data_IF_470934193318
#
_entry.id   IF_470934193318
#
_cell.length_a   1.000
_cell.length_b   1.000
_cell.length_c   1.000
_cell.angle_alpha   90.00
_cell.angle_beta   90.00
_cell.angle_gamma   90.00
#
_symmetry.space_group_name_H-M   'P 1'
#
loop_
_entity.id
_entity.type
_entity.pdbx_description
1 polymer ?
#
# COMPACT_ATOMS: atom_id res chain seq x y z
N UNK A 1 17.28 -2.82 6.72
CA UNK A 1 16.72 -2.82 7.67
C UNK A 1 15.49 -1.94 7.64
N UNK A 2 15.04 -2.13 9.06
CA UNK A 2 13.58 -1.61 8.88
C UNK A 2 13.36 0.13 8.65
N UNK A 3 12.50 -0.05 7.99
CA UNK A 3 12.03 1.69 7.41
C UNK A 3 11.61 2.34 8.66
N UNK A 4 12.50 3.33 8.73
CA UNK A 4 11.92 4.39 9.84
C UNK A 4 11.01 5.30 9.59
N UNK A 5 9.65 4.58 10.21
CA UNK A 5 8.49 5.31 10.18
C UNK A 5 8.25 6.85 10.43
N UNK A 6 8.96 7.22 11.06
CA UNK A 6 9.57 8.28 11.66
C UNK A 6 9.61 9.59 10.44
N UNK A 7 10.82 8.91 10.30
CA UNK A 7 11.97 9.60 8.64
C UNK A 7 10.84 9.86 7.30
N UNK A 8 9.88 8.89 7.10
CA UNK A 8 9.38 8.23 5.93
C UNK A 8 8.23 9.47 6.29
N UNK A 9 7.38 9.35 7.85
CA UNK A 9 6.48 10.20 7.72
C UNK A 9 6.59 11.70 7.65
N UNK A 10 7.65 12.03 8.19
CA UNK A 10 8.59 13.53 8.08
C UNK A 10 8.55 13.62 6.51
N UNK A 11 8.74 12.94 6.01
CA UNK A 11 9.27 13.15 4.29
C UNK A 11 8.27 13.54 3.35
N UNK A 12 6.80 12.50 3.68
CA UNK A 12 5.61 12.29 3.53
C UNK A 12 4.84 13.98 3.97
N UNK A 13 4.85 14.59 5.10
CA UNK A 13 4.25 15.40 5.39
C UNK A 13 5.01 16.38 4.68
N UNK A 14 6.52 16.56 4.44
CA UNK A 14 7.04 17.64 4.01
C UNK A 14 7.11 17.86 2.49
N UNK A 15 6.55 16.74 1.24
CA UNK A 15 6.32 16.39 0.35
C UNK A 15 7.83 16.07 -0.21
N UNK A 16 8.59 15.50 0.37
CA UNK A 16 9.97 15.14 0.29
C UNK A 16 10.68 14.18 -0.61
N UNK A 17 9.98 13.81 -1.88
CA UNK A 17 9.46 12.42 -2.31
C UNK A 17 10.81 11.79 -2.65
N UNK A 18 12.01 12.72 -3.33
CA UNK A 18 13.32 12.56 -3.46
C UNK A 18 14.41 11.68 -2.36
N UNK A 19 14.20 12.45 -1.02
CA UNK A 19 14.57 11.94 0.03
C UNK A 19 13.57 10.44 0.39
N UNK A 20 12.53 10.81 0.73
CA UNK A 20 11.49 9.12 1.03
C UNK A 20 12.22 8.22 0.23
N UNK A 21 11.67 8.42 -1.19
CA UNK A 21 12.47 6.98 -1.93
C UNK A 21 14.02 6.86 -1.74
N UNK A 22 14.97 7.96 -2.46
CA UNK A 22 16.20 7.66 -1.76
C UNK A 22 16.89 7.11 -0.15
N UNK A 23 17.00 7.35 0.31
CA UNK A 23 17.60 7.97 2.03
C UNK A 23 16.66 6.26 2.89
N UNK A 24 15.57 6.56 2.58
CA UNK A 24 14.74 5.64 3.37
C UNK A 24 13.72 4.13 2.64
N UNK A 25 13.51 4.20 1.28
CA UNK A 25 13.67 3.41 0.58
C UNK A 25 14.94 2.42 -0.01
N UNK A 26 16.02 2.94 -0.41
CA UNK A 26 16.99 2.38 -0.89
C UNK A 26 17.14 2.64 -2.51
N UNK A 27 16.60 3.57 -3.31
CA UNK A 27 16.09 3.98 -4.63
C UNK A 27 17.20 4.86 -4.85
N UNK A 28 17.81 4.44 -6.41
CA UNK A 28 18.46 5.76 -7.07
C UNK A 28 17.94 6.86 -7.36
N UNK A 29 18.84 7.76 -7.17
CA UNK A 29 18.46 9.12 -7.75
C UNK A 29 18.03 9.48 -9.18
N UNK A 30 16.46 9.99 -9.70
CA UNK A 30 16.45 9.85 -10.61
C UNK A 30 15.84 11.52 -10.99
N UNK A 31 16.32 12.21 -11.95
CA UNK A 31 16.22 13.84 -11.80
C UNK A 31 14.99 13.83 -13.35
N UNK A 32 15.14 12.88 -14.13
CA UNK A 32 14.34 13.44 -15.89
C UNK A 32 13.13 13.76 -15.53
N UNK A 33 13.04 14.43 -16.23
CA UNK A 33 10.95 15.10 -16.12
C UNK A 33 10.87 15.10 -17.73
N UNK A 34 9.04 14.67 -17.43
CA UNK A 34 8.36 14.69 -19.01
C UNK A 34 7.30 15.74 -18.48
N UNK A 35 7.12 16.11 -19.70
CA UNK A 35 5.68 16.87 -20.08
C UNK A 35 4.97 16.53 -20.64
N UNK A 36 3.41 16.58 -20.40
CA UNK A 36 2.08 16.00 -20.88
C UNK A 36 1.37 17.43 -21.22
N UNK A 37 0.80 17.40 -22.27
CA UNK A 37 -0.11 18.75 -22.65
C UNK A 37 -1.74 17.65 -22.70
N UNK A 38 -2.91 18.32 -21.45
CA UNK A 38 -4.03 17.17 -21.60
C UNK A 38 -4.89 18.76 -21.68
N UNK A 39 -6.13 18.44 -22.76
CA UNK A 39 -6.96 19.71 -23.00
C UNK A 39 -6.34 20.97 -23.12
N UNK A 40 -5.04 21.40 -23.31
CA UNK A 40 -4.49 22.64 -23.48
C UNK A 40 -4.16 22.99 -22.30
N UNK A 41 -3.24 22.00 -21.03
CA UNK A 41 -2.89 22.29 -19.68
C UNK A 41 -2.18 21.63 -19.87
N UNK A 42 -0.43 21.82 -19.97
CA UNK A 42 0.50 21.36 -19.58
C UNK A 42 0.99 20.60 -17.73
N UNK A 43 1.50 19.53 -18.08
CA UNK A 43 1.74 18.97 -15.99
C UNK A 43 3.08 18.58 -16.66
N UNK A 44 3.85 18.88 -15.77
CA UNK A 44 5.09 18.73 -15.81
C UNK A 44 5.09 17.11 -14.35
N UNK A 45 5.92 16.45 -15.10
CA UNK A 45 6.31 15.13 -14.32
C UNK A 45 7.82 15.42 -13.72
N UNK A 46 7.76 15.54 -12.34
CA UNK A 46 9.22 15.21 -12.13
C UNK A 46 9.67 13.98 -11.45
N UNK A 47 11.25 13.01 -12.56
CA UNK A 47 11.05 11.88 -11.87
C UNK A 47 11.94 12.70 -10.13
N UNK A 48 11.67 12.02 -9.00
CA UNK A 48 12.18 11.78 -8.09
C UNK A 48 13.32 10.62 -7.57
N UNK A 49 13.09 9.42 -8.22
CA UNK A 49 13.86 8.10 -8.02
C UNK A 49 13.68 7.18 -9.11
N UNK A 50 14.12 5.95 -9.30
CA UNK A 50 14.03 5.33 -10.13
C UNK A 50 14.86 3.88 -9.62
N UNK A 51 14.34 2.64 -9.93
CA UNK A 51 15.02 1.80 -9.67
C UNK A 51 14.68 0.18 -10.59
N UNK A 52 15.91 0.20 -11.07
CA UNK A 52 16.21 -0.96 -12.52
C UNK A 52 15.04 -0.53 -13.59
N UNK A 53 14.81 0.86 -13.51
CA UNK A 53 14.11 1.16 -14.90
C UNK A 53 12.81 1.07 -14.32
N UNK A 54 12.11 1.09 -13.46
CA UNK A 54 11.03 1.46 -12.76
C UNK A 54 11.27 3.29 -12.37
N UNK A 55 10.07 4.43 -12.73
CA UNK A 55 10.50 4.98 -12.07
C UNK A 55 9.36 5.68 -11.25
N UNK A 56 9.71 6.95 -10.47
CA UNK A 56 8.70 7.69 -9.31
C UNK A 56 8.76 8.88 -10.02
N UNK A 57 7.72 9.27 -10.48
CA UNK A 57 7.31 10.89 -10.87
C UNK A 57 6.24 11.51 -10.05
N UNK A 58 6.70 12.51 -9.87
CA UNK A 58 5.70 13.65 -8.76
C UNK A 58 5.26 14.50 -9.93
N UNK A 59 3.30 14.46 -10.24
CA UNK A 59 3.10 15.72 -10.92
C UNK A 59 2.66 16.87 -9.78
N UNK A 60 3.18 17.90 -10.10
CA UNK A 60 2.39 19.35 -9.83
C UNK A 60 1.41 19.92 -10.98
N UNK A 61 0.16 20.43 -10.37
CA UNK A 61 -0.83 20.96 -11.34
C UNK A 61 0.12 22.25 -11.48
N UNK A 62 0.08 22.83 -12.96
CA UNK A 62 0.43 23.72 -13.74
C UNK A 62 -0.12 24.96 -13.39
N UNK A 63 0.43 26.15 -12.59
CA UNK A 63 -0.22 27.30 -12.16
C UNK A 63 -0.68 27.81 -11.22
N UNK A 64 -0.42 26.78 -9.98
CA UNK A 64 -0.77 26.48 -8.50
C UNK A 64 -2.24 26.11 -7.94
N UNK A 65 -2.55 24.75 -8.99
CA UNK A 65 -3.82 24.72 -8.85
C UNK A 65 -4.28 23.69 -8.45
N UNK A 66 -5.38 22.92 -7.95
CA UNK A 66 -5.91 21.95 -7.22
C UNK A 66 -5.48 20.48 -8.05
N UNK A 67 -5.26 19.23 -7.19
CA UNK A 67 -5.16 18.52 -7.83
C UNK A 67 -5.87 17.36 -8.57
N UNK A 68 -5.42 17.23 -9.78
CA UNK A 68 -6.19 16.25 -10.89
C UNK A 68 -7.18 15.53 -10.52
N UNK A 69 -8.11 15.70 -11.31
CA UNK A 69 -9.31 14.96 -11.21
C UNK A 69 -8.93 13.34 -11.73
N UNK A 70 -9.81 12.75 -11.05
CA UNK A 70 -9.52 11.07 -11.38
C UNK A 70 -8.89 10.72 -12.79
N UNK A 71 -10.28 11.27 -13.81
CA UNK A 71 -10.01 11.00 -15.37
C UNK A 71 -9.26 11.60 -15.99
N UNK A 72 -8.47 12.71 -15.20
CA UNK A 72 -7.55 13.43 -15.82
C UNK A 72 -6.29 12.82 -15.39
N UNK A 73 -6.23 12.13 -14.28
CA UNK A 73 -5.04 11.49 -13.83
C UNK A 73 -4.84 10.20 -14.97
N UNK A 74 -5.98 9.67 -15.56
CA UNK A 74 -5.57 8.48 -16.31
C UNK A 74 -5.61 8.69 -17.47
N UNK A 75 -5.66 10.14 -18.25
CA UNK A 75 -4.80 10.58 -19.05
C UNK A 75 -3.33 10.65 -19.04
N UNK A 76 -3.09 11.74 -18.11
CA UNK A 76 -1.88 11.73 -17.59
C UNK A 76 -1.30 10.54 -17.59
N UNK A 77 -1.13 9.74 -17.44
CA UNK A 77 -1.01 7.91 -17.09
C UNK A 77 -0.84 7.39 -18.41
N UNK A 78 -1.52 7.34 -19.27
CA UNK A 78 -1.61 7.04 -20.49
C UNK A 78 -0.51 7.78 -21.40
N UNK A 79 -0.30 9.15 -21.31
CA UNK A 79 0.51 9.91 -21.68
C UNK A 79 1.99 9.58 -21.36
N UNK A 80 1.97 9.64 -20.13
CA UNK A 80 3.37 8.90 -19.68
C UNK A 80 3.82 7.50 -20.27
N UNK A 81 2.59 6.52 -19.97
CA UNK A 81 3.39 5.22 -20.37
C UNK A 81 3.81 5.07 -21.55
N UNK A 82 3.37 6.30 -22.49
CA UNK A 82 4.07 6.20 -23.46
C UNK A 82 5.73 6.57 -24.09
N UNK A 83 6.25 7.18 -22.71
CA UNK A 83 7.40 7.34 -23.00
C UNK A 83 8.35 6.57 -21.59
N UNK A 84 7.48 6.15 -21.12
CA UNK A 84 8.09 5.79 -19.44
C UNK A 84 6.95 4.86 -18.90
N UNK A 85 6.94 3.34 -19.13
CA UNK A 85 6.10 2.29 -19.52
C UNK A 85 5.94 1.31 -17.36
N UNK A 86 7.12 1.59 -17.19
CA UNK A 86 7.17 1.10 -15.77
C UNK A 86 7.35 2.46 -14.57
N UNK A 87 6.42 2.68 -14.16
CA UNK A 87 6.47 4.01 -13.36
C UNK A 87 4.98 4.04 -12.35
N UNK A 88 5.45 4.46 -11.49
CA UNK A 88 4.73 5.46 -10.30
C UNK A 88 3.90 6.90 -10.22
N UNK A 89 2.73 7.75 -10.09
CA UNK A 89 2.83 8.79 -10.54
C UNK A 89 2.42 9.14 -9.02
N UNK A 90 2.95 10.46 -8.16
CA UNK A 90 2.50 10.78 -6.94
C UNK A 90 1.83 12.34 -7.51
N UNK A 91 0.66 12.50 -7.77
CA UNK A 91 0.11 13.71 -7.64
C UNK A 91 -0.06 14.85 -6.36
N UNK A 92 -0.06 15.93 -6.53
CA UNK A 92 -0.06 16.97 -5.34
C UNK A 92 -0.71 18.01 -5.54
N UNK A 93 -1.28 18.58 -4.53
CA UNK A 93 -1.98 20.05 -4.86
C UNK A 93 -0.69 20.98 -4.75
N UNK A 94 -1.20 22.05 -4.88
CA UNK A 94 -0.50 23.00 -5.20
C UNK A 94 -0.19 23.88 -3.29
N UNK A 95 -1.36 23.45 -2.50
CA UNK A 95 -1.24 23.70 -0.90
C UNK A 95 -0.71 22.76 -0.30
N UNK A 96 0.04 21.67 -0.78
CA UNK A 96 0.85 20.99 -0.06
C UNK A 96 -0.21 20.29 1.16
N UNK A 97 -1.44 19.80 0.69
CA UNK A 97 -2.40 19.32 1.64
C UNK A 97 -2.14 17.84 1.34
N UNK A 98 -2.39 17.65 0.30
CA UNK A 98 -3.09 16.29 -0.31
C UNK A 98 -1.85 15.69 -1.62
N UNK A 99 -2.09 14.48 -1.13
CA UNK A 99 -1.42 13.38 -2.48
C UNK A 99 -1.80 12.64 -2.53
N UNK A 100 -1.65 12.29 -4.02
CA UNK A 100 -2.47 11.14 -4.30
C UNK A 100 -1.56 10.13 -5.06
N UNK A 101 -1.25 9.14 -4.81
CA UNK A 101 -0.45 7.83 -5.35
C UNK A 101 -1.16 7.09 -6.07
N UNK A 102 -0.52 6.90 -7.01
CA UNK A 102 -1.34 5.95 -8.62
C UNK A 102 -0.28 4.95 -9.22
N UNK A 103 -0.39 4.21 -9.16
CA UNK A 103 0.12 3.21 -9.68
C UNK A 103 -1.15 2.15 -10.91
N UNK A 104 -0.76 2.12 -12.01
CA UNK A 104 -1.52 1.14 -12.98
C UNK A 104 -1.04 -0.27 -13.61
N UNK A 105 -2.00 -1.13 -12.78
CA UNK A 105 -1.59 -2.74 -12.93
C UNK A 105 -1.92 -2.84 -14.70
N UNK A 106 -0.45 -3.25 -15.44
CA UNK A 106 -0.93 -3.60 -17.23
C UNK A 106 -0.62 -4.59 -17.42
N UNK A 107 -1.54 -5.58 -17.35
CA UNK A 107 -1.55 -7.15 -18.38
C UNK A 107 -1.65 -7.29 -19.18
N UNK A 108 -0.93 -8.42 -20.39
CA UNK A 108 -1.23 -8.45 -21.79
C UNK A 108 -2.71 -8.95 -21.37
N UNK A 109 -3.87 -8.25 -22.21
CA UNK A 109 -4.51 -8.93 -22.65
C UNK A 109 -6.17 -8.40 -21.56
N UNK A 110 -5.35 -7.52 -20.63
CA UNK A 110 -6.75 -6.77 -19.96
C UNK A 110 -6.54 -5.45 -19.88
N UNK A 111 -7.57 -4.96 -20.08
CA UNK A 111 -7.71 -3.08 -19.48
C UNK A 111 -6.58 -2.59 -18.54
N UNK A 112 -6.24 -1.92 -18.62
CA UNK A 112 -4.80 -1.31 -17.58
C UNK A 112 -6.18 -0.48 -15.99
N UNK A 113 -5.56 -1.30 -14.67
CA UNK A 113 -6.52 -1.17 -13.82
C UNK A 113 -5.76 -0.26 -12.75
N UNK A 114 -6.17 1.00 -12.33
CA UNK A 114 -5.53 2.04 -11.39
C UNK A 114 -5.34 1.46 -10.35
N UNK A 115 -4.46 1.45 -9.31
CA UNK A 115 -4.89 1.92 -8.23
C UNK A 115 -4.09 2.97 -7.90
N UNK A 116 -5.28 3.82 -6.75
CA UNK A 116 -4.69 4.78 -6.00
C UNK A 116 -4.78 4.81 -4.57
N UNK A 117 -4.03 5.85 -4.00
CA UNK A 117 -4.40 5.82 -2.37
C UNK A 117 -3.81 7.58 -2.25
N UNK A 118 -4.63 7.81 -1.28
CA UNK A 118 -5.22 9.07 -0.90
C UNK A 118 -4.40 9.30 0.20
N UNK A 119 -3.33 10.13 0.73
CA UNK A 119 -2.70 10.82 1.63
C UNK A 119 -2.80 12.28 1.89
N UNK A 120 -3.44 12.47 3.16
CA UNK A 120 -3.73 13.93 3.71
C UNK A 120 -2.45 14.35 4.64
N UNK A 121 -2.20 15.37 4.64
CA UNK A 121 -1.45 15.88 5.74
C UNK A 121 -2.13 16.02 6.82
N UNK A 122 -1.47 14.79 7.94
CA UNK A 122 -1.73 15.16 9.45
C UNK A 122 -2.85 13.58 9.50
N UNK A 123 -3.37 12.77 8.73
CA UNK A 123 -3.62 11.80 8.51
C UNK A 123 -2.60 10.45 9.07
N UNK A 124 -3.24 9.40 9.21
CA UNK A 124 -2.34 8.38 10.15
C UNK A 124 -1.58 7.54 8.41
N UNK A 125 -0.72 7.72 8.61
CA UNK A 125 0.19 7.28 7.18
C UNK A 125 0.51 5.70 7.29
N UNK A 126 -0.11 4.89 7.92
CA UNK A 126 0.04 3.75 8.77
C UNK A 126 0.19 2.78 7.50
N UNK A 127 -0.78 2.60 6.30
CA UNK A 127 -1.03 2.21 5.64
C UNK A 127 -0.21 2.27 3.83
N UNK A 128 0.18 3.23 3.97
CA UNK A 128 0.66 4.27 2.94
C UNK A 128 2.47 4.03 3.57
N UNK A 129 2.62 3.82 4.63
CA UNK A 129 4.07 3.19 5.18
C UNK A 129 4.45 1.74 5.20
N UNK A 130 3.20 1.02 5.22
CA UNK A 130 3.28 -0.26 5.00
C UNK A 130 3.38 -0.56 3.70
N UNK A 131 2.69 0.12 2.06
CA UNK A 131 3.19 -0.26 1.02
C UNK A 131 4.42 0.12 0.58
N UNK A 132 5.06 1.66 1.27
CA UNK A 132 6.93 2.25 1.00
C UNK A 132 7.44 0.97 1.64
N UNK A 133 7.50 0.51 2.23
CA UNK A 133 7.91 -0.74 3.46
C UNK A 133 8.22 -1.54 2.15
N UNK A 134 7.15 -2.51 1.91
CA UNK A 134 6.94 -3.38 0.95
C UNK A 134 7.68 -3.24 -0.70
N UNK A 135 8.03 -2.20 -0.78
CA UNK A 135 8.95 -1.79 -1.81
C UNK A 135 10.79 -0.96 -1.80
N UNK A 136 10.89 -1.09 -0.45
CA UNK A 136 12.18 -1.04 0.05
C UNK A 136 13.07 -1.69 -0.33
N UNK A 137 14.31 -1.39 -0.66
CA UNK A 137 15.45 -2.29 -1.23
C UNK A 137 16.97 -2.17 -0.20
N UNK A 138 17.08 -3.35 0.38
CA UNK A 138 18.30 -3.12 1.06
C UNK A 138 19.48 -2.75 0.04
N UNK A 139 20.90 -2.51 0.37
CA UNK A 139 22.23 -2.67 -0.48
C UNK A 139 22.37 -4.11 -0.90
N UNK A 140 22.45 -4.64 0.24
CA UNK A 140 22.38 -6.25 -0.69
C UNK A 140 22.08 -6.88 -1.51
N UNK A 141 20.91 -6.39 -1.71
CA UNK A 141 19.66 -6.86 -3.20
C UNK A 141 19.94 -5.88 -4.27
N UNK A 142 21.07 -5.67 -4.28
CA UNK A 142 20.88 -4.40 -5.33
C UNK A 142 21.52 -5.00 -6.15
N UNK A 143 22.35 -6.44 -6.41
CA UNK A 143 23.35 -6.81 -6.92
C UNK A 143 22.38 -7.69 -7.81
N UNK A 144 21.33 -8.30 -7.47
CA UNK A 144 20.40 -9.45 -8.67
C UNK A 144 19.28 -8.70 -8.62
N UNK A 145 19.10 -7.29 -8.67
CA UNK A 145 17.87 -7.15 -8.32
C UNK A 145 17.61 -6.86 -9.96
N UNK A 146 16.33 -7.16 -10.61
CA UNK A 146 15.97 -6.97 -11.79
C UNK A 146 14.88 -5.87 -11.63
N UNK A 147 14.07 -5.41 -13.46
CA UNK A 147 13.35 -4.80 -12.96
C UNK A 147 11.80 -5.67 -12.80
N UNK A 148 11.80 -6.65 -13.29
CA UNK A 148 10.43 -7.87 -12.65
C UNK A 148 10.29 -7.87 -11.23
N UNK A 149 11.52 -8.11 -10.25
CA UNK A 149 11.49 -8.12 -9.16
C UNK A 149 10.83 -6.60 -8.45
N UNK A 150 11.02 -5.23 -9.28
CA UNK A 150 10.27 -3.86 -8.54
C UNK A 150 9.29 -4.13 -9.06
N UNK A 151 8.84 -4.36 -10.40
CA UNK A 151 7.64 -4.50 -10.77
C UNK A 151 6.40 -5.60 -10.10
N UNK A 152 7.06 -6.85 -9.28
CA UNK A 152 6.23 -7.56 -8.50
C UNK A 152 6.27 -7.12 -7.11
N UNK A 153 7.34 -6.13 -6.67
CA UNK A 153 6.91 -5.40 -5.47
C UNK A 153 5.95 -4.54 -5.23
N UNK A 154 6.17 -3.79 -6.20
CA UNK A 154 5.22 -2.86 -6.31
C UNK A 154 3.92 -3.32 -6.70
N UNK A 155 3.62 -4.02 -7.29
CA UNK A 155 2.01 -4.65 -7.66
C UNK A 155 2.12 -5.33 -6.28
N UNK A 156 2.72 -6.24 -5.68
CA UNK A 156 2.33 -6.89 -3.94
C UNK A 156 1.65 -5.62 -3.00
N UNK A 157 2.39 -4.70 -3.17
CA UNK A 157 2.61 -3.70 -2.14
C UNK A 157 1.42 -2.60 -2.71
N UNK A 158 0.78 -2.24 -3.77
CA UNK A 158 -0.30 -1.32 -4.50
C UNK A 158 -1.33 -2.09 -4.71
N UNK A 159 -1.38 -2.95 -5.05
CA UNK A 159 -2.70 -4.07 -5.57
C UNK A 159 -2.98 -5.29 -4.63
N UNK A 160 -3.86 -4.49 -3.22
CA UNK A 160 -4.37 -5.42 -2.13
C UNK A 160 -5.18 -5.85 -2.73
N UNK A 161 -6.23 -6.01 -3.74
CA UNK A 161 -7.17 -6.50 -3.98
C UNK A 161 -7.17 -8.18 -3.92
N UNK A 162 -6.38 -8.51 -4.77
CA UNK A 162 -5.63 -10.18 -4.62
C UNK A 162 -5.64 -10.53 -3.24
N UNK A 163 -4.95 -9.64 -2.15
CA UNK A 163 -4.84 -10.43 -0.93
C UNK A 163 -6.01 -10.26 -0.53
N UNK A 164 -6.40 -9.17 -0.47
CA UNK A 164 -8.06 -9.08 0.40
C UNK A 164 -9.35 -10.09 -0.16
N UNK A 165 -8.87 -10.30 -1.52
CA UNK A 165 -10.10 -11.22 -1.74
C UNK A 165 -9.60 -13.07 -0.93
N UNK A 166 -8.30 -12.88 -1.32
CA UNK A 166 -7.94 -14.28 -0.87
C UNK A 166 -8.27 -15.23 0.59
N UNK A 167 -7.96 -13.62 1.58
CA UNK A 167 -8.26 -13.84 3.26
C UNK A 167 -9.68 -13.78 3.41
N UNK A 168 -11.10 -13.17 2.91
CA UNK A 168 -12.17 -13.11 2.66
C UNK A 168 -12.66 -14.33 2.21
N UNK A 169 -12.16 -14.58 0.85
CA UNK A 169 -12.22 -16.69 0.70
C UNK A 169 -11.92 -17.68 1.86
N UNK A 170 -10.78 -17.42 2.31
CA UNK A 170 -10.34 -18.31 3.59
C UNK A 170 -10.90 -17.89 4.43
N UNK A 171 -11.63 -16.90 5.46
CA UNK A 171 -11.82 -16.46 6.37
C UNK A 171 -13.39 -17.00 6.37
N UNK A 172 -13.65 -17.32 5.12
CA UNK A 172 -15.03 -17.85 5.21
C UNK A 172 -15.36 -19.10 5.05
N UNK A 173 -14.31 -20.07 4.70
CA UNK A 173 -13.85 -21.06 4.82
C UNK A 173 -13.20 -21.36 5.97
N UNK A 174 -12.95 -20.68 6.83
CA UNK A 174 -12.43 -20.97 8.35
C UNK A 174 -13.61 -20.93 9.26
N UNK A 175 -14.37 -19.52 8.79
CA UNK A 175 -15.89 -19.57 9.50
C UNK A 175 -17.00 -20.69 9.30
N UNK A 176 -17.30 -21.36 8.49
CA UNK A 176 -17.94 -22.63 8.41
C UNK A 176 -17.78 -23.44 8.84
N UNK A 177 -15.89 -23.90 8.99
CA UNK A 177 -15.82 -24.95 9.55
C UNK A 177 -16.17 -24.73 11.25
N UNK A 178 -15.51 -23.34 11.54
CA UNK A 178 -15.87 -23.21 13.24
C UNK A 178 -17.10 -23.28 13.14
N UNK A 179 -18.28 -22.68 12.74
CA UNK A 179 -19.80 -23.19 12.72
C UNK A 179 -20.09 -24.37 13.13
N UNK A 180 -19.22 -25.53 12.09
CA UNK A 180 -19.56 -26.99 12.50
C UNK A 180 -19.28 -27.36 13.94
N UNK A 181 -18.65 -26.56 14.93
CA UNK A 181 -17.78 -27.02 16.05
C UNK A 181 -18.52 -26.57 16.85
N UNK A 182 -19.66 -25.20 17.11
CA UNK A 182 -20.45 -25.02 17.76
C UNK A 182 -21.66 -26.25 18.46
N UNK A 183 -21.58 -26.07 19.44
CA UNK A 183 -22.57 -26.89 20.34
C UNK A 183 -23.66 -26.32 21.59
N UNK A 184 -24.68 -26.60 21.74
CA UNK A 184 -25.41 -25.95 22.69
C UNK A 184 -25.94 -24.47 22.59
N UNK A 185 -25.87 -24.23 21.28
CA UNK A 185 -26.82 -22.49 20.97
C UNK A 185 -28.00 -23.24 20.53
N UNK A 186 -29.46 -22.35 20.80
CA UNK A 186 -30.34 -23.90 20.12
C UNK A 186 -30.71 -22.82 18.93
N UNK A 187 -30.43 -21.70 18.42
CA UNK A 187 -30.85 -20.77 17.44
C UNK A 187 -29.73 -20.44 16.36
N UNK A 188 -30.13 -21.22 14.74
CA UNK A 188 -29.15 -20.83 14.24
C UNK A 188 -29.00 -19.33 13.51
N UNK A 189 -29.39 -18.21 13.84
CA UNK A 189 -29.23 -17.23 14.02
C UNK A 189 -28.38 -16.86 14.65
N UNK A 190 -28.42 -17.24 16.01
CA UNK A 190 -27.59 -16.65 17.30
C UNK A 190 -26.25 -17.70 16.86
N UNK A 191 -26.11 -18.79 16.31
CA UNK A 191 -24.78 -19.36 16.38
C UNK A 191 -23.96 -18.82 14.97
N UNK A 192 -24.82 -18.48 14.37
CA UNK A 192 -23.78 -17.54 13.03
C UNK A 192 -23.17 -16.72 13.36
N UNK A 193 -24.05 -15.41 14.33
CA UNK A 193 -23.77 -13.96 15.41
C UNK A 193 -22.40 -14.31 15.86
N UNK A 194 -22.20 -15.29 16.79
CA UNK A 194 -21.34 -15.93 17.65
C UNK A 194 -20.47 -15.83 16.89
N UNK A 195 -20.40 -16.51 15.71
CA UNK A 195 -19.37 -17.25 15.00
C UNK A 195 -18.65 -16.20 14.32
N UNK A 196 -19.48 -15.38 13.68
CA UNK A 196 -18.71 -14.07 13.35
C UNK A 196 -18.25 -12.83 14.27
N UNK A 197 -19.22 -12.78 15.22
CA UNK A 197 -17.94 -11.83 16.37
C UNK A 197 -16.84 -12.46 16.99
N UNK A 198 -16.88 -13.54 16.93
CA UNK A 198 -15.70 -14.35 17.64
C UNK A 198 -14.72 -13.89 16.79
N UNK A 199 -14.88 -14.69 15.49
CA UNK A 199 -13.45 -14.54 14.49
C UNK A 199 -12.97 -13.00 13.88
N UNK A 200 -14.19 -12.54 14.44
CA UNK A 200 -13.79 -11.16 14.11
C UNK A 200 -12.98 -10.11 15.52
N UNK A 201 -13.26 -10.58 16.58
CA UNK A 201 -12.24 -10.31 17.79
C UNK A 201 -10.74 -10.76 17.27
N UNK A 202 -10.83 -12.11 17.50
CA UNK A 202 -9.42 -12.80 16.60
C UNK A 202 -8.72 -11.94 16.01
N UNK A 203 -9.67 -11.65 14.83
CA UNK A 203 -8.52 -11.14 13.41
C UNK A 203 -8.34 -9.90 13.83
N UNK A 204 -9.27 -8.93 14.78
CA UNK A 204 -8.64 -7.60 15.49
C UNK A 204 -7.55 -7.63 16.07
N UNK A 205 -7.73 -8.39 17.29
CA UNK A 205 -6.28 -8.79 17.94
C UNK A 205 -5.56 -9.23 17.45
N UNK A 206 -5.66 -10.08 16.20
CA UNK A 206 -4.08 -10.36 15.21
C UNK A 206 -3.29 -8.97 14.96
N UNK A 207 -4.31 -8.09 14.22
CA UNK A 207 -4.14 -6.76 13.86
C UNK A 207 -3.24 -6.17 14.29
N UNK A 208 -3.84 -5.84 15.99
CA UNK A 208 -2.98 -5.59 16.91
C UNK A 208 -2.16 -5.97 17.51
N UNK A 209 -1.61 -7.32 17.89
CA UNK A 209 -0.37 -7.83 17.88
C UNK A 209 0.50 -7.92 16.80
N UNK A 210 0.73 -8.17 15.90
CA UNK A 210 1.38 -7.83 14.72
C UNK A 210 2.05 -5.83 14.67
N UNK A 211 1.22 -5.30 15.43
CA UNK A 211 1.62 -3.86 15.58
C UNK A 211 1.79 -4.06 16.85
N UNK A 212 2.87 -4.67 17.26
CA UNK A 212 3.35 -4.78 18.51
C UNK A 212 2.57 -3.74 19.79
N UNK A 213 1.34 -3.77 20.12
CA UNK A 213 0.29 -3.20 20.69
C UNK A 213 0.13 -3.67 22.20
N UNK A 214 0.01 -5.06 22.00
CA UNK A 214 -0.31 -6.44 23.26
C UNK A 214 0.73 -6.60 23.84
N UNK A 215 1.80 -5.71 24.30
CA UNK A 215 3.04 -5.44 25.44
C UNK A 215 3.94 -5.85 24.61
N UNK A 216 3.99 -5.43 23.55
CA UNK A 216 5.31 -5.86 22.70
C UNK A 216 4.96 -7.20 22.00
N UNK A 217 4.31 -8.09 22.56
CA UNK A 217 4.16 -9.72 22.07
C UNK A 217 2.84 -9.85 20.62
N UNK A 218 4.22 -10.10 19.59
CA UNK A 218 3.93 -10.29 18.20
C UNK A 218 2.96 -11.28 18.15
N UNK A 219 3.16 -12.49 18.97
CA UNK A 219 2.65 -14.21 18.76
C UNK A 219 1.36 -13.97 20.31
N UNK A 220 0.78 -12.80 20.75
CA UNK A 220 -0.21 -12.78 21.80
C UNK A 220 -1.00 -13.92 21.71
N UNK A 221 -2.00 -13.94 20.73
CA UNK A 221 -3.33 -15.03 20.38
C UNK A 221 -2.36 -16.68 20.53
N UNK A 222 -1.46 -16.69 20.28
CA UNK A 222 -0.89 -18.10 20.69
C UNK A 222 -0.49 -17.86 21.79
N UNK A 223 0.04 -17.16 22.55
CA UNK A 223 0.79 -16.86 23.85
C UNK A 223 -0.17 -17.30 24.63
N UNK A 224 -1.56 -16.48 24.64
CA UNK A 224 -2.47 -17.26 25.40
C UNK A 224 -3.76 -18.22 25.34
N UNK A 225 -3.60 -18.48 24.25
CA UNK A 225 -3.68 -19.96 23.94
C UNK A 225 -2.88 -21.11 24.78
N UNK A 226 -1.42 -21.25 24.90
CA UNK A 226 -0.80 -21.93 25.40
C UNK A 226 -0.88 -21.91 27.11
N UNK A 227 -0.90 -20.61 27.39
CA UNK A 227 -1.18 -20.10 29.02
C UNK A 227 -2.50 -20.61 29.54
N UNK A 228 -3.76 -20.61 28.60
CA UNK A 228 -4.97 -21.48 28.91
C UNK A 228 -4.81 -22.82 29.12
N UNK A 229 -4.17 -23.31 27.58
CA UNK A 229 -4.71 -25.43 27.47
C UNK A 229 -3.71 -25.49 29.03
N UNK A 230 -2.37 -24.33 29.59
CA UNK A 230 -1.73 -24.98 30.44
C UNK A 230 -2.57 -24.83 31.70
N UNK A 231 -3.43 -23.99 32.18
CA UNK A 231 -4.39 -23.89 33.04
C UNK A 231 -5.24 -24.84 33.62
N UNK A 232 -5.73 -25.58 32.44
CA UNK A 232 -6.82 -26.66 32.02
C UNK A 232 -8.15 -25.61 32.05
N UNK A 233 -9.49 -26.54 32.01
CA UNK A 233 -10.33 -26.06 32.11
C UNK A 233 -10.84 -25.35 33.38
#
# INVERSE_FOLDING_TARGET
>A
MLLDGNQARQCLNRFDFARLFVEELGWDHYRQSLRVTIDQRDFTLEGVAALCGFAVLVCRPAGGGALPAYTERQRIDREVTKQLYEHLIIFVDADRQRQEWQWVRRESGRPPRPRTFTYRVGDRADLLLQRLDGIRVDLKELAELGLPDVTQRVRASFDLEPVTRAFYRRFETERAAFAKFLSGIPDDGLQRWYVSVMLNRLMFIYFVQQKGFLAGDRDYLTTKLTESRERGP
#
